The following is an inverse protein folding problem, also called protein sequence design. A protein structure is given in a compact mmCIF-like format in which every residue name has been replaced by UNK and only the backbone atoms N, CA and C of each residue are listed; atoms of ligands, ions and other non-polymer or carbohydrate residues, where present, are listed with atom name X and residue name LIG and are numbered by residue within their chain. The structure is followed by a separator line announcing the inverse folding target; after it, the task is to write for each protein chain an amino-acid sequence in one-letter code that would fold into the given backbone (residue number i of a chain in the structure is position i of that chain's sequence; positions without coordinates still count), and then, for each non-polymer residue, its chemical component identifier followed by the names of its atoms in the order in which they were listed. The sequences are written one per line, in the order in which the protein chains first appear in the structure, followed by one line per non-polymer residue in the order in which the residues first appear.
data_IF_596606853171
#
_entry.id   IF_596606853171
#
_cell.length_a   1.000
_cell.length_b   1.000
_cell.length_c   1.000
_cell.angle_alpha   90.00
_cell.angle_beta   90.00
_cell.angle_gamma   90.00
#
_symmetry.space_group_name_H-M   'P 1'
#
loop_
_entity.id
_entity.type
_entity.pdbx_description
1 polymer ?
#
# COMPACT_ATOMS: atom_id res chain seq x y z
N UNK A 1 14.70 -19.15 -9.15
CA UNK A 1 13.13 -18.39 -7.96
C UNK A 1 13.74 -17.83 -6.81
N UNK A 2 14.61 -18.28 -5.85
CA UNK A 2 15.13 -18.24 -4.72
C UNK A 2 16.16 -17.01 -4.88
N UNK A 3 16.82 -16.78 -5.51
CA UNK A 3 17.75 -15.58 -5.60
C UNK A 3 16.83 -14.57 -6.02
N UNK A 4 15.17 -14.58 -6.90
CA UNK A 4 14.76 -13.16 -7.24
C UNK A 4 13.86 -12.91 -5.63
N UNK A 5 13.88 -13.92 -5.20
CA UNK A 5 12.90 -13.96 -3.73
C UNK A 5 13.62 -12.78 -2.96
N UNK A 6 14.87 -13.27 -2.07
CA UNK A 6 15.69 -13.20 -1.98
C UNK A 6 16.20 -11.66 -2.12
N UNK A 7 16.28 -11.21 -2.93
CA UNK A 7 16.33 -10.18 -4.01
C UNK A 7 15.47 -8.85 -3.63
N UNK A 8 14.31 -9.47 -3.57
CA UNK A 8 13.07 -8.71 -3.77
C UNK A 8 13.11 -8.03 -1.98
N UNK A 9 13.02 -9.23 -0.71
CA UNK A 9 12.98 -9.13 0.42
C UNK A 9 14.13 -8.25 1.15
N UNK A 10 15.23 -8.12 0.57
CA UNK A 10 16.61 -7.58 0.42
C UNK A 10 16.46 -6.27 0.58
N UNK A 11 15.98 -5.81 -0.78
CA UNK A 11 15.50 -4.64 -1.30
C UNK A 11 14.68 -4.15 -0.89
N UNK A 12 13.81 -4.49 -0.35
CA UNK A 12 12.36 -3.64 0.62
C UNK A 12 13.48 -3.24 2.06
N UNK A 13 14.06 -4.25 2.67
CA UNK A 13 14.64 -3.85 4.09
C UNK A 13 15.54 -3.17 3.82
N UNK A 14 16.22 -2.98 3.04
CA UNK A 14 16.78 -2.19 2.83
C UNK A 14 16.78 -0.69 2.96
N UNK A 15 15.65 -0.67 1.78
CA UNK A 15 14.82 0.71 1.90
C UNK A 15 14.28 1.54 3.05
N UNK A 16 14.04 0.00 3.97
CA UNK A 16 13.31 0.57 5.14
C UNK A 16 14.93 0.96 6.51
N UNK A 17 15.57 0.13 6.04
CA UNK A 17 16.93 0.90 6.41
C UNK A 17 17.34 2.42 6.19
N UNK A 18 17.29 2.74 5.14
CA UNK A 18 17.72 3.77 4.49
C UNK A 18 16.91 5.01 4.61
N UNK A 19 15.88 4.79 4.01
CA UNK A 19 14.50 5.53 4.42
C UNK A 19 13.69 5.54 5.70
N UNK A 20 12.99 4.78 6.04
CA UNK A 20 12.25 4.31 7.08
C UNK A 20 12.64 4.28 8.47
N UNK A 21 13.71 2.97 9.35
CA UNK A 21 14.29 3.39 10.52
C UNK A 21 14.90 4.75 11.11
N UNK A 22 15.91 5.26 10.25
CA UNK A 22 16.60 6.89 10.43
C UNK A 22 15.40 7.60 11.15
N UNK A 23 14.06 7.40 10.47
CA UNK A 23 12.85 8.77 10.90
C UNK A 23 12.47 8.02 12.22
N UNK A 24 12.73 6.70 12.80
CA UNK A 24 11.76 6.16 14.14
C UNK A 24 11.91 4.79 14.51
N UNK A 25 11.24 4.37 15.30
CA UNK A 25 11.13 3.07 15.84
C UNK A 25 10.23 2.74 14.68
N UNK A 26 9.72 1.21 13.95
CA UNK A 26 9.28 0.65 13.41
C UNK A 26 8.12 -0.37 13.93
N UNK A 27 7.51 -0.46 14.45
CA UNK A 27 6.24 -1.46 15.54
C UNK A 27 6.17 -2.40 14.73
N UNK A 28 5.16 -2.13 13.48
CA UNK A 28 4.73 -2.82 12.65
C UNK A 28 4.92 -2.79 11.26
N UNK A 29 4.61 -3.82 10.61
CA UNK A 29 4.93 -3.91 8.86
C UNK A 29 3.38 -4.42 8.41
N UNK A 30 2.89 -4.06 7.86
CA UNK A 30 1.47 -4.66 7.39
C UNK A 30 1.87 -4.98 6.05
N UNK A 31 1.88 -6.23 5.57
CA UNK A 31 1.71 -6.98 4.15
C UNK A 31 0.25 -7.22 3.53
N UNK A 32 0.25 -6.52 2.22
CA UNK A 32 -1.12 -6.94 1.42
C UNK A 32 -0.39 -7.36 0.17
N UNK A 33 -1.37 -7.35 -1.09
CA UNK A 33 -1.42 -8.10 -2.07
C UNK A 33 -0.67 -9.86 -2.55
N UNK A 34 -1.07 -10.21 -3.25
CA UNK A 34 -0.35 -11.57 -4.01
C UNK A 34 0.63 -11.75 -3.31
N UNK A 35 1.54 -11.46 -3.17
CA UNK A 35 3.06 -11.33 -2.50
C UNK A 35 3.08 -12.16 -0.88
N UNK A 36 1.95 -11.82 -0.24
CA UNK A 36 1.87 -12.11 0.77
C UNK A 36 1.59 -13.80 0.88
N UNK A 37 1.18 -14.15 -0.21
CA UNK A 37 0.98 -15.83 -0.17
C UNK A 37 2.18 -16.46 -0.45
N UNK A 38 3.61 -15.75 -0.36
CA UNK A 38 5.13 -16.57 -0.82
C UNK A 38 5.27 -16.61 0.47
N UNK A 39 4.98 -17.34 0.94
CA UNK A 39 5.62 -17.81 2.55
C UNK A 39 7.02 -17.49 2.49
N UNK A 40 8.13 -17.71 1.54
CA UNK A 40 9.16 -17.89 1.71
C UNK A 40 9.88 -16.47 1.14
N UNK A 41 9.08 -15.44 0.60
CA UNK A 41 9.63 -14.17 0.55
C UNK A 41 8.63 -13.34 1.83
N UNK A 42 7.96 -13.62 2.61
CA UNK A 42 7.19 -13.05 3.89
C UNK A 42 8.47 -13.48 5.20
N UNK A 43 8.97 -14.76 4.73
CA UNK A 43 9.69 -15.40 5.91
C UNK A 43 11.30 -14.69 5.71
N UNK A 44 11.79 -14.30 4.51
CA UNK A 44 12.87 -13.97 4.01
C UNK A 44 13.07 -12.33 4.52
N UNK A 45 11.89 -11.42 4.19
CA UNK A 45 11.40 -9.82 4.56
C UNK A 45 11.43 -9.82 6.03
N UNK A 46 10.56 -10.98 6.51
CA UNK A 46 10.97 -10.66 8.52
C UNK A 46 12.16 -10.96 8.69
N UNK A 47 12.85 -11.81 8.39
CA UNK A 47 14.29 -11.79 8.70
C UNK A 47 15.24 -10.77 8.21
N UNK A 48 14.95 -9.76 7.21
CA UNK A 48 16.08 -8.80 6.42
C UNK A 48 15.57 -7.75 7.52
N UNK A 49 14.01 -7.33 7.84
CA UNK A 49 13.47 -6.37 8.01
C UNK A 49 14.07 -5.99 9.68
N UNK A 50 13.92 -7.62 10.61
CA UNK A 50 14.93 -7.77 11.86
C UNK A 50 16.42 -7.25 11.66
N UNK A 51 17.52 -7.92 11.09
CA UNK A 51 18.75 -7.43 10.59
C UNK A 51 18.70 -6.05 10.60
N UNK A 52 18.04 -5.30 9.90
CA UNK A 52 18.17 -3.64 9.08
C UNK A 52 17.88 -2.90 10.52
N UNK A 53 16.74 -3.75 11.34
CA UNK A 53 16.11 -2.82 12.99
C UNK A 53 17.41 -3.02 13.47
N UNK A 54 18.12 -4.02 13.84
CA UNK A 54 18.90 -4.15 14.57
C UNK A 54 20.01 -3.01 14.41
N UNK A 55 20.22 -2.77 13.33
CA UNK A 55 21.69 -2.13 12.71
C UNK A 55 21.29 -0.96 13.33
N UNK A 56 20.11 -0.46 13.32
CA UNK A 56 19.88 0.68 13.87
C UNK A 56 19.10 1.20 15.43
N UNK A 57 19.58 0.07 16.16
CA UNK A 57 19.29 0.06 17.65
C UNK A 57 17.96 -0.44 17.60
N UNK A 58 17.07 -0.89 16.86
CA UNK A 58 15.69 -0.78 17.23
C UNK A 58 15.39 -2.20 16.81
N UNK A 59 14.41 -2.28 17.91
CA UNK A 59 13.61 -3.90 18.05
C UNK A 59 12.90 -4.08 16.87
N UNK A 60 12.80 -5.65 16.11
CA UNK A 60 12.21 -5.98 14.98
C UNK A 60 10.85 -5.89 14.58
N UNK A 61 10.38 -5.31 13.73
CA UNK A 61 8.96 -4.87 13.85
C UNK A 61 7.99 -6.33 13.40
N UNK A 62 7.19 -6.22 14.28
CA UNK A 62 6.37 -7.44 13.59
C UNK A 62 5.75 -7.56 12.15
N UNK A 63 5.77 -8.81 11.85
CA UNK A 63 5.05 -8.75 10.20
C UNK A 63 3.67 -8.75 10.19
N UNK A 64 3.15 -8.67 10.03
CA UNK A 64 1.23 -9.14 10.34
C UNK A 64 1.02 -8.78 7.97
N UNK A 65 -0.39 -8.79 8.50
CA UNK A 65 -1.34 -9.53 6.92
C UNK A 65 -2.25 -8.12 6.98
N UNK A 66 -2.51 -7.83 5.94
CA UNK A 66 -3.70 -7.40 5.79
C UNK A 66 -4.76 -7.94 6.48
N UNK A 67 -5.12 -9.43 6.51
CA UNK A 67 -6.49 -10.35 6.71
C UNK A 67 -6.11 -10.25 8.09
N UNK A 68 -5.04 -10.15 8.81
CA UNK A 68 -4.99 -10.06 10.20
C UNK A 68 -5.64 -8.70 10.78
N UNK A 69 -6.45 -7.65 10.21
CA UNK A 69 -6.86 -6.87 10.25
C UNK A 69 -7.81 -6.36 9.59
N UNK A 70 -8.54 -7.96 9.42
CA UNK A 70 -10.24 -7.60 8.51
C UNK A 70 -9.68 -7.41 7.37
N UNK A 71 -9.20 -7.09 6.73
CA UNK A 71 -8.88 -6.64 5.05
C UNK A 71 -8.37 -8.13 4.32
N UNK A 72 -9.44 -8.49 3.30
CA UNK A 72 -9.18 -9.11 2.69
C UNK A 72 -7.47 -8.91 1.73
N UNK A 73 -5.99 -9.76 1.85
CA UNK A 73 -5.16 -9.82 1.30
C UNK A 73 -5.39 -9.08 -0.38
N UNK A 74 -5.86 -9.66 -1.05
CA UNK A 74 -6.17 -9.12 -2.11
C UNK A 74 -7.08 -8.57 -2.78
N UNK A 75 -7.73 -7.94 -1.94
CA UNK A 75 -9.27 -6.72 -1.49
C UNK A 75 -8.97 -5.28 -1.82
N UNK A 76 -7.25 -5.45 -1.12
CA UNK A 76 -7.05 -3.86 -1.35
C UNK A 76 -6.93 -3.25 -2.44
N UNK A 77 -7.03 -3.06 -3.26
CA UNK A 77 -7.15 -2.83 -4.90
C UNK A 77 -8.72 -2.19 -5.10
N UNK A 78 -9.26 -3.43 -4.90
CA UNK A 78 -11.23 -3.60 -5.07
C UNK A 78 -11.53 -2.12 -4.00
N UNK A 79 -10.88 -2.19 -3.17
CA UNK A 79 -11.41 -1.21 -1.95
C UNK A 79 -10.82 0.27 -2.15
N UNK A 80 -9.80 0.08 -2.29
CA UNK A 80 -8.98 1.52 -3.08
C UNK A 80 -10.03 2.11 -4.06
N UNK A 81 -10.22 1.75 -5.58
CA UNK A 81 -10.95 1.64 -6.09
C UNK A 81 -12.49 2.26 -5.88
N UNK A 82 -13.40 1.26 -4.95
CA UNK A 82 -14.70 1.53 -4.96
C UNK A 82 -14.75 3.21 -4.27
N UNK A 83 -13.29 3.33 -3.00
CA UNK A 83 -13.38 4.54 -2.41
C UNK A 83 -13.27 5.60 -3.21
N UNK A 84 -12.30 5.37 -4.59
CA UNK A 84 -11.99 6.74 -5.27
C UNK A 84 -12.74 7.09 -6.26
N UNK A 85 -13.92 5.77 -6.30
CA UNK A 85 -15.48 6.18 -7.15
C UNK A 85 -15.72 7.00 -6.45
N UNK A 86 -15.99 6.83 -4.82
CA UNK A 86 -17.45 7.48 -3.74
C UNK A 86 -17.10 9.09 -4.22
N UNK A 87 -15.75 9.02 -3.86
CA UNK A 87 -15.10 10.62 -3.54
C UNK A 87 -15.17 10.78 -4.88
N UNK A 88 -14.85 10.18 -6.20
CA UNK A 88 -15.64 10.97 -7.45
C UNK A 88 -16.37 11.57 -7.60
N UNK A 89 -17.21 10.36 -7.30
CA UNK A 89 -19.10 11.07 -8.24
C UNK A 89 -19.68 12.19 -7.28
N UNK A 90 -18.99 11.80 -5.41
CA UNK A 90 -19.80 12.96 -4.41
C UNK A 90 -18.54 14.28 -4.88
N UNK A 91 -17.75 14.67 -5.34
CA UNK A 91 -17.15 15.46 -6.08
C UNK A 91 -16.11 15.95 -5.15
N UNK A 92 -15.69 14.91 -4.09
CA UNK A 92 -14.50 15.31 -2.98
C UNK A 92 -12.98 14.83 -3.26
N UNK A 93 -12.25 15.84 -3.06
CA UNK A 93 -10.75 15.36 -3.39
C UNK A 93 -9.92 13.84 -2.42
N UNK A 94 -9.82 13.61 -3.51
CA UNK A 94 -8.86 11.77 -3.09
C UNK A 94 -7.52 12.02 -2.98
N UNK A 95 -6.89 12.92 -3.35
CA UNK A 95 -5.39 13.02 -3.52
C UNK A 95 -5.26 13.86 -2.17
N UNK A 96 -3.63 13.15 -1.94
CA UNK A 96 -2.95 14.08 -0.53
C UNK A 96 -1.55 14.58 -0.54
N UNK A 97 -2.09 15.87 -0.85
CA UNK A 97 -0.58 16.56 -1.84
C UNK A 97 0.54 16.66 -0.62
N UNK A 98 0.48 16.27 0.62
CA UNK A 98 1.67 15.90 1.50
C UNK A 98 2.52 14.69 1.05
N UNK A 99 1.81 13.80 0.58
CA UNK A 99 1.91 12.31 0.30
C UNK A 99 2.41 12.17 -1.27
N UNK A 100 1.82 13.20 -2.25
CA UNK A 100 1.80 13.07 -3.92
C UNK A 100 2.62 14.05 -4.43
N UNK A 101 3.04 14.71 -3.63
CA UNK A 101 3.62 16.20 -4.35
C UNK A 101 2.58 17.11 -5.01
N UNK A 102 1.81 16.98 -5.24
CA UNK A 102 0.42 17.92 -5.89
C UNK A 102 0.26 19.30 -5.18
N UNK A 103 -0.05 20.07 -5.83
CA UNK A 103 0.02 21.68 -5.13
C UNK A 103 -0.93 21.79 -4.58
N UNK A 104 -2.31 20.95 -4.94
CA UNK A 104 -3.45 21.93 -3.97
C UNK A 104 -4.27 20.19 -3.74
N UNK A 105 -5.63 19.88 -3.26
CA UNK A 105 -6.14 19.14 -3.23
C UNK A 105 -7.02 18.70 -4.39
N UNK A 106 -7.51 17.80 -5.51
CA UNK A 106 -7.95 17.84 -6.41
C UNK A 106 -8.82 16.28 -6.16
N UNK A 107 -10.13 16.36 -7.12
CA UNK A 107 -10.88 15.10 -7.21
C UNK A 107 -10.14 14.44 -8.45
N UNK A 108 -10.33 13.23 -8.02
CA UNK A 108 -9.36 12.06 -8.71
C UNK A 108 -10.49 11.54 -10.04
N UNK A 109 -10.20 11.05 -11.35
CA UNK A 109 -11.28 10.42 -12.08
C UNK A 109 -11.31 11.49 -12.74
N UNK A 110 -12.43 10.97 -13.82
CA UNK A 110 -13.99 11.46 -14.50
C UNK A 110 -14.79 10.82 -14.82
N UNK A 111 -16.21 11.33 -14.38
CA UNK A 111 -17.47 10.39 -14.93
C UNK A 111 -18.12 10.61 -16.33
N UNK A 112 -18.00 9.52 -17.10
CA UNK A 112 -18.82 9.88 -18.12
C UNK A 112 -19.70 9.55 -17.78
N UNK A 113 -21.02 10.36 -18.37
CA UNK A 113 -22.33 9.78 -17.85
C UNK A 113 -22.75 9.86 -19.34
N UNK A 114 -23.82 8.36 -19.77
CA UNK A 114 -24.19 8.45 -21.10
C UNK A 114 -25.03 9.11 -21.73
N UNK A 115 -25.01 9.44 -22.88
CA UNK A 115 -25.72 10.29 -23.66
C UNK A 115 -27.42 10.13 -23.02
N UNK A 116 -28.38 10.90 -22.85
CA UNK A 116 -29.56 10.98 -22.49
C UNK A 116 -30.44 10.01 -23.48
N UNK A 117 -31.27 8.73 -23.18
CA UNK A 117 -31.62 7.81 -23.70
C UNK A 117 -32.90 8.86 -24.56
N UNK A 118 -32.61 8.55 -25.83
CA UNK A 118 -34.03 8.99 -26.85
C UNK A 118 -35.49 9.17 -26.27
N UNK A 119 -35.91 10.19 -26.20
CA UNK A 119 -37.25 10.68 -25.48
C UNK A 119 -37.12 11.12 -23.90
N UNK A 120 -35.84 10.83 -23.24
CA UNK A 120 -35.90 11.46 -21.95
C UNK A 120 -35.61 13.05 -21.98
N UNK A 121 -35.26 13.80 -23.20
CA UNK A 121 -35.31 15.42 -23.18
C UNK A 121 -36.96 15.72 -23.55
N UNK A 122 -38.27 15.75 -22.19
CA UNK A 122 -39.45 16.89 -22.40
C UNK A 122 -39.34 17.27 -21.15
#
# INVERSE_FOLDING_TARGET
VATATALTAESIAQAYGRFVFPRGPIHRVILGGGGVRNSTLVAMLTAALAREAAQHGQPAPVVERHADHGLPDEGREAITWAILADEGIHGRPANLPSVTGARHRARLGQVAWPPPMPGELA
#
